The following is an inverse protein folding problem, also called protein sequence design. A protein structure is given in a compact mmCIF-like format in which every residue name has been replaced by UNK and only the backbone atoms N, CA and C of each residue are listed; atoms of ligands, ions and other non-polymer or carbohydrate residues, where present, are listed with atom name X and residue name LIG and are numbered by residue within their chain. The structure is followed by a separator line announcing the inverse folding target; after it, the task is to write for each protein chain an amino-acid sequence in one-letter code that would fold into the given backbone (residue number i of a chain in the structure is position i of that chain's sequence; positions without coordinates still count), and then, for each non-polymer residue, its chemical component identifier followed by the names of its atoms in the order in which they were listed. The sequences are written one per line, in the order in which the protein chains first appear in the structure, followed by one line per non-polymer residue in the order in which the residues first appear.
data_IF_138548774020
#
_entry.id   IF_138548774020
#
_cell.length_a   1.000
_cell.length_b   1.000
_cell.length_c   1.000
_cell.angle_alpha   90.00
_cell.angle_beta   90.00
_cell.angle_gamma   90.00
#
_symmetry.space_group_name_H-M   'P 1'
#
loop_
_entity.id
_entity.type
_entity.pdbx_description
1 polymer ?
#
# COMPACT_ATOMS: atom_id res chain seq x y z
N UNK A 1 -6.93 12.80 9.54
CA UNK A 1 -5.62 12.91 9.51
C UNK A 1 -5.01 11.90 10.44
N UNK A 2 -4.35 10.90 10.23
CA UNK A 2 -3.30 10.38 11.15
C UNK A 2 -2.28 11.08 12.14
N UNK A 3 -2.60 10.93 13.65
CA UNK A 3 -1.50 11.50 14.52
C UNK A 3 -1.18 10.49 15.34
N UNK A 4 0.03 11.13 16.22
CA UNK A 4 0.58 10.17 16.93
C UNK A 4 0.25 10.29 18.08
N UNK A 5 -0.50 9.34 18.54
CA UNK A 5 -1.34 9.22 20.04
C UNK A 5 -0.27 9.67 21.09
N UNK A 6 1.03 9.56 20.77
CA UNK A 6 1.83 9.77 21.71
C UNK A 6 2.31 11.06 21.91
N UNK A 7 2.52 11.91 20.94
CA UNK A 7 3.08 12.86 20.77
C UNK A 7 2.58 13.97 20.14
N UNK A 8 1.38 13.53 18.81
CA UNK A 8 0.20 14.47 18.41
C UNK A 8 1.16 14.61 17.40
N UNK A 9 1.83 14.42 17.23
CA UNK A 9 2.77 14.55 15.48
C UNK A 9 1.82 13.98 14.39
N UNK A 10 1.90 14.88 13.51
CA UNK A 10 1.36 14.78 12.32
C UNK A 10 2.44 13.49 10.77
N UNK A 11 3.62 13.82 11.20
CA UNK A 11 4.78 13.43 10.66
C UNK A 11 4.94 11.29 10.69
N UNK A 12 3.23 10.73 10.43
CA UNK A 12 2.97 9.48 10.13
C UNK A 12 2.84 8.93 8.75
N UNK A 13 3.04 7.85 8.66
CA UNK A 13 3.20 7.09 7.69
C UNK A 13 2.42 5.54 7.54
N UNK A 14 1.72 5.25 6.69
CA UNK A 14 1.28 4.06 6.20
C UNK A 14 2.06 3.14 5.97
N UNK A 15 2.39 1.82 6.41
CA UNK A 15 3.46 0.63 6.47
C UNK A 15 2.25 -0.67 6.38
N UNK A 16 2.11 -1.35 5.61
CA UNK A 16 1.94 -2.41 5.42
C UNK A 16 3.03 -3.23 5.03
N UNK A 17 2.73 -5.07 5.16
CA UNK A 17 3.35 -6.28 4.84
C UNK A 17 3.48 -6.71 3.50
N UNK A 18 4.90 -7.09 2.83
CA UNK A 18 5.10 -7.60 1.92
C UNK A 18 5.93 -8.64 2.31
N UNK A 19 5.06 -10.05 1.71
CA UNK A 19 6.12 -10.77 1.22
C UNK A 19 6.91 -11.16 2.60
N UNK A 20 6.58 -11.03 4.18
CA UNK A 20 6.96 -11.37 5.33
C UNK A 20 7.46 -10.22 5.93
N UNK A 21 7.72 -8.99 5.04
CA UNK A 21 8.25 -7.90 6.00
C UNK A 21 7.48 -6.85 5.78
N UNK A 22 7.43 -5.54 6.84
CA UNK A 22 7.09 -4.24 6.57
C UNK A 22 7.67 -3.19 5.46
N UNK A 23 7.15 -2.45 5.05
CA UNK A 23 7.51 -1.62 4.05
C UNK A 23 6.03 -0.24 4.59
N UNK A 24 7.34 0.85 3.57
CA UNK A 24 6.54 2.23 4.11
C UNK A 24 5.58 2.18 2.82
N UNK A 25 4.37 2.23 3.21
CA UNK A 25 3.25 2.42 1.35
C UNK A 25 3.54 3.74 1.07
N UNK A 26 4.29 4.93 1.23
CA UNK A 26 4.65 5.87 0.90
C UNK A 26 5.49 5.69 -0.36
N UNK A 27 6.17 5.20 -0.21
CA UNK A 27 7.40 4.63 -1.10
C UNK A 27 7.55 3.63 -2.26
N UNK A 28 6.34 3.30 -2.43
CA UNK A 28 5.94 2.40 -3.32
C UNK A 28 5.56 2.59 -4.97
N UNK A 29 5.96 2.26 -5.47
CA UNK A 29 5.41 2.81 -7.35
C UNK A 29 3.88 2.45 -7.34
N UNK A 30 3.55 3.16 -8.52
CA UNK A 30 1.73 3.22 -8.96
C UNK A 30 1.45 1.52 -8.89
N UNK A 31 2.47 0.62 -9.74
CA UNK A 31 2.30 -0.58 -9.75
C UNK A 31 1.59 -1.49 -8.21
N UNK A 32 2.62 -1.26 -7.68
CA UNK A 32 2.39 -1.56 -6.21
C UNK A 32 1.57 -1.29 -5.73
N UNK A 33 1.15 -0.27 -5.38
CA UNK A 33 -0.38 0.87 -4.93
C UNK A 33 -1.39 0.65 -5.66
N UNK A 34 -1.55 -0.37 -6.95
CA UNK A 34 -2.40 -0.37 -7.63
C UNK A 34 -2.90 -2.01 -7.24
N UNK A 35 -1.67 -2.90 -7.16
CA UNK A 35 -1.62 -4.40 -6.70
C UNK A 35 -1.80 -4.05 -5.11
N UNK A 36 -1.64 -3.25 -3.93
CA UNK A 36 -2.08 -3.33 -2.75
C UNK A 36 -3.72 -3.10 -2.55
N UNK A 37 -4.13 -1.96 -3.48
CA UNK A 37 -5.55 -2.22 -3.25
C UNK A 37 -6.51 -2.99 -4.26
N UNK A 38 -5.51 -3.67 -4.92
CA UNK A 38 -6.50 -5.51 -5.37
C UNK A 38 -6.60 -6.37 -4.62
N UNK A 39 -5.55 -6.12 -3.26
CA UNK A 39 -5.18 -7.12 -2.28
C UNK A 39 -6.14 -6.91 -1.14
N UNK A 40 -6.59 -5.54 -0.53
CA UNK A 40 -7.52 -5.14 0.16
C UNK A 40 -9.53 -5.98 -0.70
N UNK A 41 -9.23 -5.53 -1.78
CA UNK A 41 -10.47 -5.80 -2.17
C UNK A 41 -10.65 -7.70 -2.02
N UNK A 42 -9.46 -8.28 -2.17
CA UNK A 42 -9.38 -9.66 -2.34
C UNK A 42 -9.49 -10.19 -3.69
N UNK A 43 -8.95 -9.00 -4.84
CA UNK A 43 -9.35 -8.84 -6.22
C UNK A 43 -7.98 -9.52 -6.77
N UNK A 44 -7.93 -10.79 -6.69
CA UNK A 44 -6.13 -11.45 -7.53
C UNK A 44 -6.24 -11.97 -8.95
N UNK A 45 -7.36 -11.51 -9.58
CA UNK A 45 -7.75 -11.70 -10.96
C UNK A 45 -6.21 -11.29 -11.73
N UNK A 46 -5.79 -11.80 -12.33
CA UNK A 46 -4.77 -11.20 -13.51
C UNK A 46 -5.45 -10.26 -14.94
N UNK A 47 -5.07 -9.21 -14.35
CA UNK A 47 -6.17 -8.39 -15.75
C UNK A 47 -4.70 -8.47 -17.30
N UNK A 48 -5.79 -9.26 -17.71
CA UNK A 48 -4.51 -9.42 -19.08
C UNK A 48 -4.37 -7.51 -19.72
N UNK A 49 -3.60 -6.93 -19.22
CA UNK A 49 -3.26 -5.88 -20.38
C UNK A 49 -3.26 -5.74 -21.69
N UNK A 50 -4.39 -5.81 -22.59
CA UNK A 50 -3.95 -5.62 -24.11
C UNK A 50 -3.08 -5.28 -24.42
N UNK A 51 -1.59 -5.79 -24.73
CA UNK A 51 -0.55 -5.49 -25.45
C UNK A 51 -1.16 -4.33 -26.81
N UNK A 52 -1.22 -3.18 -26.81
CA UNK A 52 -1.29 -2.70 -27.99
C UNK A 52 -1.05 -1.12 -27.27
#
# INVERSE_FOLDING_TARGET
MAKCPHCGSTNVYGMSRVVGYFSRINNWNKSKQAEFKSRQKGDYTIKEEKCC
#
